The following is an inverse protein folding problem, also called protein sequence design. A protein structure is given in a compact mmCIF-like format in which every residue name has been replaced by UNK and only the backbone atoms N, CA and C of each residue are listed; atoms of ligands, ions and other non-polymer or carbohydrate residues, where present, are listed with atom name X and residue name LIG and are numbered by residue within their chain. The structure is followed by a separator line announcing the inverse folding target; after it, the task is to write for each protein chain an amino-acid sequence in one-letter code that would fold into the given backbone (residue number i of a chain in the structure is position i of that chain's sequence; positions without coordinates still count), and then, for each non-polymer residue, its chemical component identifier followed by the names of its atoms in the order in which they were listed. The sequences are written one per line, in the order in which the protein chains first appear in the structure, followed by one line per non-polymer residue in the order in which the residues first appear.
data_IF_545858952852
#
_entry.id   IF_545858952852
#
_cell.length_a   1.000
_cell.length_b   1.000
_cell.length_c   1.000
_cell.angle_alpha   90.00
_cell.angle_beta   90.00
_cell.angle_gamma   90.00
#
_symmetry.space_group_name_H-M   'P 1'
#
loop_
_entity.id
_entity.type
_entity.pdbx_description
1 polymer ?
#
# COMPACT_ATOMS: atom_id res chain seq x y z
N UNK A 1 -9.39 -10.47 6.73
CA UNK A 1 -8.58 -9.99 6.43
C UNK A 1 -7.64 -9.85 5.17
N UNK A 2 -7.03 -9.33 4.05
CA UNK A 2 -6.44 -10.25 2.94
C UNK A 2 -5.11 -9.17 3.41
N UNK A 3 -3.98 -10.30 3.43
CA UNK A 3 -2.63 -9.75 3.17
C UNK A 3 -2.24 -9.07 1.63
N UNK A 4 -1.78 -7.60 1.64
CA UNK A 4 -1.53 -7.05 0.51
C UNK A 4 -0.09 -6.88 0.59
N UNK A 5 1.04 -6.77 -0.78
CA UNK A 5 1.80 -6.49 -0.60
C UNK A 5 1.96 -5.17 -1.91
N UNK A 6 2.24 -4.19 -1.82
CA UNK A 6 1.95 -3.04 -2.33
C UNK A 6 3.90 -3.01 -2.91
N UNK A 7 4.14 -2.48 -4.36
CA UNK A 7 5.33 -2.32 -4.74
C UNK A 7 5.26 -0.79 -5.58
N UNK A 8 6.00 -0.24 -5.00
CA UNK A 8 6.16 1.07 -5.24
C UNK A 8 7.23 2.22 -5.86
N UNK A 9 6.87 2.82 -7.18
CA UNK A 9 8.21 3.29 -7.71
C UNK A 9 8.17 4.59 -7.36
N UNK A 10 9.11 5.12 -7.08
CA UNK A 10 9.14 6.74 -7.06
C UNK A 10 9.70 7.21 -5.43
N UNK A 11 9.76 6.11 -4.50
CA UNK A 11 10.10 6.36 -3.72
C UNK A 11 11.95 6.31 -3.35
N UNK A 12 11.97 7.42 -3.00
CA UNK A 12 13.85 8.04 -3.19
C UNK A 12 14.03 8.45 -2.05
N UNK A 13 12.83 8.97 -1.20
CA UNK A 13 13.35 9.68 0.59
C UNK A 13 12.59 9.09 1.51
N UNK A 14 13.27 9.80 2.87
CA UNK A 14 12.30 9.29 3.74
C UNK A 14 11.14 10.00 3.63
N UNK A 15 10.73 11.45 3.05
CA UNK A 15 9.20 11.86 2.83
C UNK A 15 8.45 10.85 2.25
N UNK A 16 8.55 10.18 1.77
CA UNK A 16 7.85 9.14 0.75
C UNK A 16 7.65 8.01 1.22
N UNK A 17 8.01 7.39 2.40
CA UNK A 17 7.65 7.15 3.57
C UNK A 17 6.28 7.21 4.13
N UNK A 18 6.54 8.67 4.84
CA UNK A 18 5.82 9.32 5.42
C UNK A 18 4.70 9.48 4.92
N UNK A 19 4.40 9.97 3.18
CA UNK A 19 3.29 10.39 2.53
C UNK A 19 2.22 8.60 2.44
N UNK A 20 3.05 7.78 1.71
CA UNK A 20 2.71 6.05 1.85
C UNK A 20 2.14 5.72 3.09
N UNK A 21 2.42 5.96 4.25
CA UNK A 21 2.04 5.42 5.45
C UNK A 21 1.15 6.21 6.01
N UNK A 22 1.09 7.76 5.75
CA UNK A 22 -0.21 8.17 5.35
C UNK A 22 -1.57 7.96 5.38
N UNK A 23 -1.20 8.54 3.41
CA UNK A 23 -2.27 7.48 2.88
C UNK A 23 -2.80 6.53 3.16
N UNK A 24 -1.89 4.62 3.70
CA UNK A 24 -2.48 3.70 3.61
C UNK A 24 -3.15 3.60 5.24
N UNK A 25 -2.80 4.66 5.80
CA UNK A 25 -3.49 4.70 7.36
C UNK A 25 -4.69 5.16 7.45
N UNK A 26 -4.81 6.22 6.22
CA UNK A 26 -5.69 6.78 5.82
C UNK A 26 -7.24 6.44 5.65
N UNK A 27 -6.75 5.33 4.71
CA UNK A 27 -8.19 4.18 3.93
C UNK A 27 -8.63 3.36 5.15
N UNK A 28 -10.01 3.33 4.84
CA UNK A 28 -11.16 2.84 5.03
C UNK A 28 -10.72 1.13 4.98
N UNK A 29 -10.93 0.62 6.26
CA UNK A 29 -10.76 -1.39 5.53
C UNK A 29 -9.64 -1.48 5.46
N UNK A 30 -8.11 -0.70 5.65
CA UNK A 30 -6.66 -1.13 5.66
C UNK A 30 -6.26 -0.97 6.71
N UNK A 31 -5.46 -1.88 7.14
CA UNK A 31 -4.42 -2.11 7.90
C UNK A 31 -3.13 -2.55 7.93
N UNK A 32 -2.92 -0.87 8.12
CA UNK A 32 -1.15 -1.25 7.62
C UNK A 32 0.15 -2.22 8.94
N UNK A 33 0.75 -3.09 7.96
CA UNK A 33 2.07 -3.80 8.52
C UNK A 33 2.46 -3.20 8.25
N UNK A 34 3.34 -2.82 7.62
CA UNK A 34 4.88 -2.03 7.60
C UNK A 34 5.01 -1.27 5.92
N UNK A 35 5.79 -0.08 6.40
CA UNK A 35 6.18 0.25 4.88
C UNK A 35 7.52 0.20 4.85
N UNK A 36 7.96 0.10 3.92
CA UNK A 36 9.61 0.07 3.41
C UNK A 36 9.77 0.88 2.23
N UNK A 37 11.28 1.00 2.05
CA UNK A 37 11.35 2.14 0.61
C UNK A 37 11.06 0.60 -0.53
N UNK A 38 10.32 1.60 -0.87
CA UNK A 38 9.67 0.52 -1.97
C UNK A 38 8.76 -0.32 -2.54
N UNK A 39 8.20 -0.87 -0.87
CA UNK A 39 7.45 -1.79 -0.46
C UNK A 39 6.33 -1.64 0.44
N UNK A 40 4.75 -1.53 0.34
CA UNK A 40 4.40 -1.58 1.60
C UNK A 40 3.79 -2.71 2.01
N UNK A 41 3.52 -3.11 2.83
CA UNK A 41 2.73 -4.28 3.45
C UNK A 41 1.46 -4.48 4.42
N UNK A 42 0.39 -4.62 4.18
CA UNK A 42 -0.84 -4.15 4.58
C UNK A 42 -1.57 -5.27 4.64
N UNK A 43 -2.87 -5.29 5.32
CA UNK A 43 -3.86 -6.02 5.55
C UNK A 43 -5.09 -4.98 5.07
N UNK A 44 -6.25 -5.63 4.02
CA UNK A 44 -7.16 -4.80 3.45
C UNK A 44 -8.73 -5.77 3.91
N UNK A 45 -9.80 -5.28 3.87
CA UNK A 45 -11.18 -5.62 4.25
C UNK A 45 -11.98 -5.76 2.51
N UNK A 46 -11.62 -7.07 1.75
CA UNK A 46 -11.96 -6.94 0.83
C UNK A 46 -13.77 -6.77 0.12
N UNK A 47 -14.51 -6.58 1.30
CA UNK A 47 -15.80 -5.82 1.57
C UNK A 47 -15.61 -4.51 1.54
N UNK A 48 -14.81 -3.82 2.09
CA UNK A 48 -14.82 -2.63 2.03
C UNK A 48 -13.66 -1.89 1.03
N UNK A 49 -12.81 -2.06 0.41
CA UNK A 49 -11.93 -1.48 -0.38
C UNK A 49 -11.46 -2.95 -1.56
N UNK A 50 -10.47 -2.76 -2.30
CA UNK A 50 -9.62 -3.84 -3.02
C UNK A 50 -8.31 -3.00 -3.56
N UNK A 51 -7.68 -4.28 -3.45
CA UNK A 51 -6.07 -4.12 -4.24
C UNK A 51 -5.74 -3.09 -4.92
N UNK A 52 -6.57 -2.79 -5.58
CA UNK A 52 -7.08 -2.04 -6.89
C UNK A 52 -7.14 0.04 -5.98
N UNK A 53 -7.57 -0.55 -5.51
CA UNK A 53 -8.37 1.28 -4.77
C UNK A 53 -6.99 1.68 -3.92
N UNK A 54 -6.50 0.45 -3.32
CA UNK A 54 -5.50 0.78 -2.42
C UNK A 54 -4.63 1.48 -3.32
N UNK A 55 -4.04 0.95 -4.45
CA UNK A 55 -2.89 1.28 -5.23
C UNK A 55 -3.46 2.48 -6.02
N UNK A 56 -4.31 2.61 -6.15
CA UNK A 56 -4.55 3.74 -6.85
C UNK A 56 -4.78 5.15 -6.10
N UNK A 57 -4.56 4.83 -4.63
CA UNK A 57 -4.92 6.09 -3.56
C UNK A 57 -3.34 6.37 -3.11
N UNK A 58 -1.85 5.62 -3.52
CA UNK A 58 -0.87 5.41 -3.09
C UNK A 58 -0.68 6.45 -5.17
N UNK A 59 -1.15 5.40 -4.99
CA UNK A 59 -0.64 6.31 -7.02
C UNK A 59 -0.96 8.17 -7.31
N UNK A 60 -1.89 8.20 -6.55
CA UNK A 60 -2.46 9.49 -6.64
C UNK A 60 -2.56 10.51 -5.74
N UNK A 61 -1.05 10.40 -5.04
CA UNK A 61 0.36 10.94 -3.77
C UNK A 61 0.89 11.27 -5.19
N UNK A 62 1.40 10.33 -6.36
CA UNK A 62 2.73 10.68 -7.03
C UNK A 62 3.76 9.73 -7.07
N UNK A 63 3.11 8.78 -6.72
CA UNK A 63 4.41 7.28 -6.78
C UNK A 63 3.30 5.90 -7.95
N UNK A 64 4.46 5.41 -7.99
CA UNK A 64 3.57 4.42 -8.79
C UNK A 64 3.52 3.30 -8.01
N UNK A 65 2.13 2.74 -7.79
CA UNK A 65 1.75 1.64 -6.87
C UNK A 65 1.68 0.68 -8.00
N UNK A 66 1.99 -0.96 -7.83
CA UNK A 66 1.55 -1.83 -8.17
C UNK A 66 1.11 -3.21 -6.99
N UNK A 67 -0.27 -3.55 -7.21
CA UNK A 67 -0.32 -4.34 -6.64
C UNK A 67 0.57 -5.98 -6.46
N UNK A 68 1.38 -6.12 -5.46
CA UNK A 68 1.88 -7.74 -5.67
C UNK A 68 1.43 -8.66 -5.41
N UNK A 69 1.79 -10.03 -5.41
CA UNK A 69 1.00 -10.94 -4.79
C UNK A 69 0.88 -11.12 -3.45
N UNK A 70 0.18 -11.02 -2.83
CA UNK A 70 -0.39 -10.98 -1.36
C UNK A 70 1.18 -12.57 -0.85
N UNK A 71 1.59 -12.36 -0.45
CA UNK A 71 2.79 -12.96 -0.12
C UNK A 71 2.46 -14.15 -0.04
N UNK A 72 2.63 -14.72 0.24
CA UNK A 72 2.13 -15.56 -0.05
C UNK A 72 3.33 -16.32 -0.03
N UNK A 73 3.33 -15.81 0.05
CA UNK A 73 3.61 -17.41 0.10
C UNK A 73 3.86 -17.54 -0.32
N UNK A 74 3.95 -16.86 -0.93
CA UNK A 74 4.16 -17.82 -1.31
C UNK A 74 4.24 -17.88 -1.57
#
# INVERSE_FOLDING_TARGET
MTPLTLHIDGMSCGHCLNAVNRVLSALPGVRLGSVQMGRAELEFDPASTSAEAIAAAVTDEGYRATPGPARAGA
#
